data_IF_813492358345
#
_entry.id   IF_813492358345
#
_cell.length_a   1.000
_cell.length_b   1.000
_cell.length_c   1.000
_cell.angle_alpha   90.00
_cell.angle_beta   90.00
_cell.angle_gamma   90.00
#
_symmetry.space_group_name_H-M   'P 1'
#
loop_
_entity.id
_entity.type
_entity.pdbx_description
1 polymer ?
#
# COMPACT_ATOMS: atom_id res chain seq x y z
N UNK A 1 -69.77 60.61 21.68
CA UNK A 1 -68.35 59.24 21.52
C UNK A 1 -67.33 59.04 21.34
N UNK A 2 -66.64 58.83 22.96
CA UNK A 2 -65.61 59.54 23.67
C UNK A 2 -65.15 58.35 24.41
N UNK A 3 -63.73 57.98 24.12
CA UNK A 3 -62.12 57.28 24.86
C UNK A 3 -62.82 56.88 25.88
N UNK A 4 -62.29 55.38 25.97
CA UNK A 4 -61.07 54.67 26.52
C UNK A 4 -61.77 52.86 26.44
N UNK A 5 -60.40 52.22 26.27
CA UNK A 5 -60.21 51.19 26.19
C UNK A 5 -58.73 50.49 27.06
N UNK A 6 -59.14 49.95 27.97
CA UNK A 6 -58.27 49.81 29.44
C UNK A 6 -57.21 49.54 28.98
N UNK A 7 -56.06 49.55 30.09
CA UNK A 7 -54.90 49.25 30.19
C UNK A 7 -54.35 47.27 30.84
N UNK A 8 -53.29 46.87 30.46
CA UNK A 8 -52.34 46.41 31.09
C UNK A 8 -51.48 45.04 30.32
N UNK A 9 -50.50 44.85 29.86
CA UNK A 9 -49.44 45.25 30.55
C UNK A 9 -48.66 44.20 31.20
N UNK A 10 -48.11 43.16 30.58
CA UNK A 10 -46.37 42.55 30.89
C UNK A 10 -45.53 42.13 29.72
N UNK A 11 -44.55 42.19 29.76
CA UNK A 11 -42.81 41.55 29.78
C UNK A 11 -42.82 40.73 28.74
N UNK A 12 -41.96 40.76 27.50
CA UNK A 12 -40.74 39.99 27.46
C UNK A 12 -39.54 40.94 26.61
N UNK A 13 -38.81 40.74 27.50
CA UNK A 13 -37.04 41.74 27.40
C UNK A 13 -36.25 41.47 25.91
N UNK A 14 -35.69 42.65 25.31
CA UNK A 14 -34.52 43.02 24.66
C UNK A 14 -33.33 42.37 25.17
N UNK A 15 -32.35 41.78 24.51
CA UNK A 15 -31.15 41.37 24.80
C UNK A 15 -30.12 41.53 23.77
N UNK A 16 -29.79 42.54 22.70
CA UNK A 16 -28.55 42.77 21.99
C UNK A 16 -27.32 42.44 22.49
N UNK A 17 -27.13 41.27 21.88
CA UNK A 17 -25.12 41.67 22.14
C UNK A 17 -24.71 41.86 21.18
N UNK A 18 -23.69 42.73 20.84
CA UNK A 18 -22.50 42.77 19.86
C UNK A 18 -21.15 41.93 20.07
N UNK A 19 -21.21 42.14 18.85
CA UNK A 19 -19.42 40.99 19.06
C UNK A 19 -18.63 42.01 18.56
N UNK A 20 -17.58 42.19 19.40
CA UNK A 20 -16.64 42.86 19.30
C UNK A 20 -14.97 41.63 19.07
N UNK A 21 -14.49 42.34 17.65
CA UNK A 21 -13.73 40.72 17.41
C UNK A 21 -11.90 41.25 18.17
N UNK A 22 -11.63 39.76 18.81
CA UNK A 22 -10.60 39.58 19.71
C UNK A 22 -9.43 39.56 18.91
N UNK A 23 -8.58 40.34 19.04
CA UNK A 23 -7.47 40.33 18.11
C UNK A 23 -6.70 39.51 18.96
N UNK A 24 -5.91 38.01 18.86
CA UNK A 24 -5.10 37.19 19.76
C UNK A 24 -3.28 37.36 18.62
N UNK A 25 -2.39 37.54 19.57
CA UNK A 25 -1.33 37.28 19.05
C UNK A 25 -0.32 36.61 18.12
N UNK A 26 0.47 36.94 17.71
CA UNK A 26 1.45 36.34 16.05
C UNK A 26 1.90 35.24 17.78
N UNK A 27 2.10 33.66 17.16
CA UNK A 27 2.86 32.59 17.61
C UNK A 27 4.21 32.32 16.31
N UNK A 28 4.79 32.84 16.33
CA UNK A 28 6.39 32.77 15.58
C UNK A 28 6.11 31.13 15.73
N UNK A 29 5.33 30.34 15.05
CA UNK A 29 5.32 28.76 14.76
C UNK A 29 6.99 28.60 14.45
N UNK A 30 7.41 27.78 15.08
CA UNK A 30 9.01 26.73 14.58
C UNK A 30 8.52 26.07 13.16
N UNK A 31 8.82 26.21 11.88
CA UNK A 31 9.01 25.13 11.25
C UNK A 31 9.49 24.54 11.01
N UNK A 32 8.88 23.53 12.12
CA UNK A 32 8.94 22.19 11.53
C UNK A 32 8.67 21.74 10.61
N UNK A 33 9.90 21.47 9.55
CA UNK A 33 9.77 20.96 8.58
C UNK A 33 8.92 19.89 8.40
N UNK A 34 7.66 19.25 8.15
CA UNK A 34 7.38 18.18 7.58
C UNK A 34 8.34 17.51 7.27
N UNK A 35 8.74 16.10 7.40
CA UNK A 35 9.39 15.67 6.96
C UNK A 35 8.75 15.22 5.24
N UNK A 36 9.21 15.35 3.98
CA UNK A 36 8.87 15.21 2.76
C UNK A 36 8.29 13.53 2.70
N UNK A 37 6.89 13.70 1.96
CA UNK A 37 5.89 12.30 2.50
C UNK A 37 7.02 11.65 1.51
N UNK A 38 7.43 10.60 3.14
CA UNK A 38 7.98 9.70 2.96
C UNK A 38 7.23 8.41 1.79
N UNK A 39 8.27 8.09 0.69
CA UNK A 39 7.39 6.89 -0.17
C UNK A 39 7.36 5.46 0.36
N UNK A 40 6.58 4.64 -0.16
CA UNK A 40 6.44 3.41 0.74
C UNK A 40 7.64 2.26 0.30
N UNK A 41 8.26 2.86 -0.36
CA UNK A 41 9.68 1.98 -0.42
C UNK A 41 11.00 2.31 1.07
N UNK A 42 10.70 3.58 1.22
CA UNK A 42 10.99 4.12 2.69
C UNK A 42 10.86 3.80 3.57
N UNK A 43 9.04 3.45 3.74
CA UNK A 43 8.07 3.23 4.75
C UNK A 43 8.60 2.25 5.51
N UNK A 44 8.23 1.13 3.74
CA UNK A 44 8.42 -0.45 4.61
C UNK A 44 9.84 -0.47 4.82
N UNK A 45 10.75 -0.47 3.98
CA UNK A 45 11.88 -0.55 4.59
C UNK A 45 12.68 -0.16 5.89
N UNK A 46 11.92 1.29 6.29
CA UNK A 46 12.18 1.16 7.65
C UNK A 46 11.45 0.46 8.39
N UNK A 47 10.16 0.43 8.23
CA UNK A 47 9.65 -0.88 9.22
C UNK A 47 10.14 -2.18 9.59
N UNK A 48 10.52 -2.61 7.97
CA UNK A 48 11.42 -3.79 7.95
C UNK A 48 12.60 -4.25 8.77
N UNK A 49 12.98 -2.69 8.75
CA UNK A 49 14.76 -2.69 9.25
C UNK A 49 14.47 -3.47 10.83
N UNK A 50 15.02 -4.46 10.68
CA UNK A 50 15.34 -5.52 12.28
C UNK A 50 14.51 -6.76 11.84
N UNK A 51 13.47 -6.88 10.88
CA UNK A 51 12.60 -7.72 10.59
C UNK A 51 13.48 -8.92 11.16
N UNK A 52 12.92 -10.34 11.51
CA UNK A 52 13.25 -11.82 12.15
C UNK A 52 12.93 -12.23 10.62
N UNK A 53 12.23 -12.41 9.79
CA UNK A 53 12.28 -12.58 8.63
C UNK A 53 13.35 -12.67 7.61
N UNK A 54 14.07 -13.66 6.65
CA UNK A 54 14.57 -12.83 5.46
C UNK A 54 14.04 -12.64 4.36
N UNK A 55 14.03 -11.38 4.34
CA UNK A 55 13.05 -10.67 3.13
C UNK A 55 13.65 -10.69 2.10
N UNK A 56 13.41 -11.00 0.57
CA UNK A 56 13.92 -10.80 -0.34
C UNK A 56 13.68 -9.37 -1.21
N UNK A 57 13.73 -8.43 -2.04
CA UNK A 57 12.94 -7.18 -2.56
C UNK A 57 12.61 -6.32 -1.60
N UNK A 58 13.04 -7.04 0.14
CA UNK A 58 12.87 -5.66 0.77
C UNK A 58 11.33 -6.17 1.97
N UNK A 59 10.59 -7.02 1.04
CA UNK A 59 9.23 -7.54 1.62
C UNK A 59 8.66 -8.69 1.10
N UNK A 60 9.79 -9.15 0.62
CA UNK A 60 9.24 -10.88 0.00
C UNK A 60 9.36 -11.91 0.50
N UNK A 61 8.96 -12.33 1.11
CA UNK A 61 9.22 -13.47 2.40
C UNK A 61 10.09 -14.80 1.35
N UNK A 62 10.69 -15.34 1.43
CA UNK A 62 11.43 -16.09 0.82
C UNK A 62 11.02 -17.50 1.08
N UNK A 63 10.55 -18.17 0.04
CA UNK A 63 9.66 -19.58 0.27
C UNK A 63 10.38 -20.41 0.88
N UNK A 64 10.74 -20.59 2.36
CA UNK A 64 11.24 -21.82 2.92
C UNK A 64 10.93 -23.58 2.32
N UNK A 65 9.96 -23.58 1.33
CA UNK A 65 9.40 -24.71 1.26
C UNK A 65 9.92 -25.90 0.10
N UNK A 66 10.67 -24.31 -0.80
CA UNK A 66 10.44 -24.42 -2.64
C UNK A 66 12.03 -24.34 -2.98
N UNK A 67 13.25 -25.15 -3.30
CA UNK A 67 14.57 -25.20 -3.83
C UNK A 67 14.18 -25.23 -5.37
N UNK A 68 13.04 -25.41 -5.97
CA UNK A 68 12.58 -24.95 -7.50
C UNK A 68 11.70 -24.69 -7.63
N UNK A 69 11.33 -22.92 -7.89
CA UNK A 69 10.16 -22.88 -8.03
C UNK A 69 10.01 -22.08 -9.77
N UNK A 70 9.44 -22.95 -10.66
CA UNK A 70 8.64 -22.40 -11.90
C UNK A 70 7.13 -22.15 -11.31
N UNK A 71 5.98 -21.87 -11.73
CA UNK A 71 4.90 -21.33 -11.26
C UNK A 71 4.36 -22.74 -11.67
N UNK A 72 4.40 -24.28 -11.87
CA UNK A 72 3.46 -25.46 -12.59
C UNK A 72 2.36 -25.44 -12.61
N UNK A 73 1.88 -25.31 -13.90
CA UNK A 73 0.56 -25.40 -14.04
C UNK A 73 -0.33 -24.13 -13.35
N UNK A 74 0.12 -23.09 -13.41
CA UNK A 74 -0.36 -21.92 -12.80
C UNK A 74 -1.49 -22.08 -11.39
N UNK A 75 -0.16 -23.13 -10.49
CA UNK A 75 -0.76 -23.75 -8.89
C UNK A 75 -0.22 -22.74 -7.83
N UNK A 76 0.69 -21.61 -8.39
CA UNK A 76 1.21 -20.65 -7.83
C UNK A 76 0.04 -19.40 -7.47
N UNK A 77 -1.08 -19.44 -7.89
CA UNK A 77 -2.28 -18.21 -8.21
C UNK A 77 -3.57 -18.73 -7.55
N UNK A 78 -4.41 -17.70 -6.73
CA UNK A 78 -5.25 -18.28 -6.05
C UNK A 78 -6.50 -18.54 -7.48
N UNK A 79 -7.31 -19.11 -6.72
CA UNK A 79 -8.16 -20.28 -7.68
C UNK A 79 -9.02 -19.63 -8.13
N UNK A 80 -9.87 -19.37 -9.73
CA UNK A 80 -11.31 -19.17 -9.76
C UNK A 80 -12.00 -19.85 -9.98
N UNK A 81 -13.07 -19.35 -9.36
CA UNK A 81 -14.59 -20.13 -9.10
C UNK A 81 -15.21 -20.00 -10.37
N UNK A 82 -16.03 -20.78 -10.52
CA UNK A 82 -16.91 -20.92 -11.76
C UNK A 82 -18.16 -19.78 -12.35
N UNK A 83 -17.83 -18.91 -10.51
CA UNK A 83 -18.55 -17.32 -11.25
C UNK A 83 -17.67 -16.54 -11.77
N UNK A 84 -16.76 -16.71 -12.18
CA UNK A 84 -15.67 -16.30 -12.82
C UNK A 84 -14.68 -15.23 -11.42
N UNK A 85 -15.11 -15.30 -9.93
CA UNK A 85 -14.81 -14.76 -9.39
C UNK A 85 -13.58 -15.61 -8.59
N UNK A 86 -12.45 -14.52 -8.05
CA UNK A 86 -11.29 -14.90 -7.69
C UNK A 86 -11.76 -15.10 -5.52
N UNK A 87 -11.85 -15.91 -5.17
CA UNK A 87 -12.09 -15.76 -3.76
C UNK A 87 -10.78 -15.93 -3.00
N UNK A 88 -10.42 -14.87 -2.45
CA UNK A 88 -9.33 -15.17 -1.19
C UNK A 88 -9.61 -15.10 -0.05
N UNK A 89 -9.78 -16.38 1.17
CA UNK A 89 -9.87 -16.29 2.55
C UNK A 89 -8.98 -15.51 2.81
N UNK A 90 -9.46 -15.06 3.55
CA UNK A 90 -8.71 -13.98 4.77
C UNK A 90 -8.95 -14.25 6.51
N UNK A 91 -7.95 -13.47 7.08
CA UNK A 91 -8.85 -13.37 8.68
C UNK A 91 -7.23 -12.41 8.92
N UNK A 92 -7.98 -11.60 10.25
CA UNK A 92 -7.15 -10.61 10.61
C UNK A 92 -7.16 -10.45 11.95
N UNK A 93 -6.31 -11.22 12.50
CA UNK A 93 -5.66 -10.31 13.86
C UNK A 93 -5.95 -9.80 14.94
N UNK A 94 -6.62 -10.12 15.97
CA UNK A 94 -7.54 -9.31 17.18
C UNK A 94 -6.76 -8.08 17.58
N UNK A 95 -5.05 -8.08 17.45
CA UNK A 95 -4.62 -6.96 17.18
C UNK A 95 -4.64 -5.42 16.66
N UNK A 96 -5.54 -5.10 15.51
CA UNK A 96 -5.62 -4.59 14.79
C UNK A 96 -6.98 -4.28 15.49
N UNK A 97 -6.64 -2.61 15.70
CA UNK A 97 -7.94 -1.57 16.07
C UNK A 97 -9.13 -1.81 14.79
N UNK A 98 -10.01 -0.92 15.47
CA UNK A 98 -11.36 -0.96 14.65
C UNK A 98 -10.96 0.25 13.21
N UNK A 99 -9.91 1.28 13.59
CA UNK A 99 -9.74 1.89 12.49
C UNK A 99 -8.61 1.29 11.10
N UNK A 100 -8.13 0.15 12.64
CA UNK A 100 -6.56 -0.59 11.38
C UNK A 100 -7.33 -1.31 10.14
N UNK A 101 -8.80 -1.92 11.02
CA UNK A 101 -9.43 -2.38 9.77
C UNK A 101 -10.24 -2.12 8.84
N UNK A 102 -10.72 -0.55 9.16
CA UNK A 102 -11.48 0.09 8.32
C UNK A 102 -10.27 0.24 6.87
N UNK A 103 -8.78 0.51 7.42
CA UNK A 103 -8.30 0.90 6.40
C UNK A 103 -7.52 -0.55 5.42
N UNK A 104 -7.71 -1.28 6.06
CA UNK A 104 -7.06 -2.82 5.37
C UNK A 104 -8.84 -3.35 4.77
N UNK A 105 -9.60 -2.98 4.97
CA UNK A 105 -11.32 -2.78 4.15
C UNK A 105 -11.24 -1.96 3.33
N UNK A 106 -10.79 -0.78 3.35
CA UNK A 106 -10.94 0.31 2.61
C UNK A 106 -9.84 -0.13 1.51
N UNK A 107 -8.96 -0.46 1.34
CA UNK A 107 -7.61 -0.74 0.08
C UNK A 107 -8.17 -2.16 -0.48
N UNK A 108 -8.73 -3.44 -0.03
CA UNK A 108 -9.71 -4.22 -0.60
C UNK A 108 -10.70 -4.43 -1.01
N UNK A 109 -11.18 -2.68 -1.11
CA UNK A 109 -12.62 -2.27 -1.81
C UNK A 109 -12.16 -2.16 -3.00
N UNK A 110 -11.03 -1.96 -3.51
CA UNK A 110 -10.49 -1.03 -4.87
C UNK A 110 -10.24 -2.63 -5.71
N UNK A 111 -10.11 -3.38 -5.24
CA UNK A 111 -10.16 -4.75 -5.66
C UNK A 111 -11.10 -5.55 -6.16
N UNK A 112 -12.41 -5.32 -5.04
CA UNK A 112 -13.62 -5.45 -4.97
C UNK A 112 -14.29 -4.71 -6.69
N UNK A 113 -14.15 -3.68 -6.69
CA UNK A 113 -14.66 -2.56 -7.56
C UNK A 113 -14.16 -2.74 -8.88
N UNK A 114 -12.35 -3.30 -8.77
CA UNK A 114 -12.08 -3.31 -10.40
C UNK A 114 -11.30 -4.35 -10.73
N UNK A 115 -11.77 -5.41 -9.96
CA UNK A 115 -11.50 -6.72 -11.19
C UNK A 115 -12.31 -7.69 -10.06
N UNK A 116 -12.01 -8.83 -10.74
CA UNK A 116 -12.83 -10.74 -9.67
C UNK A 116 -12.17 -10.63 -8.52
N UNK A 117 -10.68 -10.12 -8.12
CA UNK A 117 -10.79 -10.70 -6.72
C UNK A 117 -11.81 -10.17 -5.69
N UNK A 118 -11.79 -11.57 -5.18
CA UNK A 118 -13.13 -11.22 -3.43
C UNK A 118 -12.00 -11.28 -2.49
N UNK A 119 -11.88 -10.58 -1.92
CA UNK A 119 -11.24 -10.98 -0.51
C UNK A 119 -12.24 -11.48 0.87
N UNK A 120 -12.61 -12.74 1.04
CA UNK A 120 -13.39 -13.17 1.80
C UNK A 120 -13.15 -13.40 3.23
N UNK A 121 -14.39 -13.36 4.33
CA UNK A 121 -13.95 -13.72 5.83
C UNK A 121 -13.68 -15.11 5.14
N UNK A 122 -12.64 -16.03 6.22
CA UNK A 122 -12.21 -17.15 6.04
C UNK A 122 -13.47 -18.11 7.07
N UNK A 123 -13.74 -19.31 6.52
CA UNK A 123 -14.65 -20.32 6.99
C UNK A 123 -13.70 -21.59 7.07
N UNK A 124 -14.25 -22.48 6.39
CA UNK A 124 -12.86 -23.66 6.01
C UNK A 124 -12.20 -24.50 5.56
N UNK A 125 -11.75 -22.92 4.38
CA UNK A 125 -10.74 -23.08 3.41
C UNK A 125 -9.42 -22.78 4.11
N UNK A 126 -8.71 -24.53 3.36
CA UNK A 126 -7.40 -24.38 3.52
C UNK A 126 -5.87 -23.73 3.03
N UNK A 127 -6.34 -22.78 1.87
CA UNK A 127 -5.33 -21.71 1.66
C UNK A 127 -6.14 -20.40 1.84
N UNK A 128 -5.25 -19.69 2.63
CA UNK A 128 -5.56 -18.24 3.04
C UNK A 128 -4.52 -17.29 3.47
N UNK A 129 -5.00 -16.39 3.37
CA UNK A 129 -4.20 -15.19 4.07
C UNK A 129 -4.40 -15.03 5.60
N UNK A 130 -3.52 -14.86 6.27
CA UNK A 130 -3.26 -14.26 7.65
C UNK A 130 -2.87 -13.04 7.37
N UNK A 131 -4.10 -11.99 7.95
CA UNK A 131 -3.05 -10.70 8.23
C UNK A 131 -3.05 -10.61 9.74
N UNK A 132 -1.63 -9.71 10.25
CA UNK A 132 -1.23 -9.98 11.39
C UNK A 132 -0.06 -9.10 11.32
N UNK A 133 -0.16 -8.40 13.09
CA UNK A 133 0.48 -7.72 12.85
C UNK A 133 2.20 -7.96 13.67
N UNK A 134 3.19 -7.99 12.78
CA UNK A 134 4.02 -8.88 12.73
C UNK A 134 5.91 -7.27 12.66
N UNK A 135 6.78 -8.24 12.44
CA UNK A 135 8.14 -7.11 12.36
C UNK A 135 7.79 -6.60 11.29
N UNK A 136 6.96 -5.60 10.29
CA UNK A 136 7.43 -5.16 9.33
C UNK A 136 6.03 -5.22 8.21
N UNK A 137 5.93 -4.85 7.09
CA UNK A 137 5.21 -5.11 5.88
C UNK A 137 6.03 -5.98 4.96
N UNK A 138 5.29 -7.02 4.86
CA UNK A 138 6.05 -8.17 4.21
C UNK A 138 4.64 -9.04 3.65
N UNK A 139 4.97 -9.93 2.78
CA UNK A 139 4.02 -11.11 1.84
C UNK A 139 4.74 -12.12 1.36
N UNK A 140 4.18 -13.08 0.92
CA UNK A 140 4.90 -14.30 0.08
C UNK A 140 3.90 -13.76 -1.37
N UNK A 141 4.76 -14.19 -2.58
CA UNK A 141 4.71 -14.45 -3.42
C UNK A 141 3.24 -15.60 -4.07
N UNK A 142 2.33 -14.81 -4.19
CA UNK A 142 1.09 -15.48 -5.18
C UNK A 142 0.46 -16.74 -3.60
N UNK A 143 -0.08 -17.59 -3.84
CA UNK A 143 -0.63 -18.73 -3.45
C UNK A 143 0.36 -19.67 -2.88
N UNK A 144 0.78 -19.65 -1.94
CA UNK A 144 1.64 -20.88 -1.13
C UNK A 144 1.49 -21.99 -1.01
N UNK A 145 0.03 -22.04 -0.56
CA UNK A 145 -0.74 -23.16 -0.13
C UNK A 145 -0.48 -23.19 1.82
N UNK A 146 -1.73 -23.32 2.35
CA UNK A 146 -2.26 -23.25 3.83
C UNK A 146 -2.23 -22.01 4.58
N UNK A 147 -2.03 -21.83 5.81
CA UNK A 147 -1.89 -20.43 6.33
C UNK A 147 -0.98 -19.64 5.58
N UNK A 148 -0.71 -18.48 4.85
CA UNK A 148 -0.03 -17.90 4.51
C UNK A 148 -0.01 -16.20 4.92
N UNK A 149 1.34 -15.52 5.19
CA UNK A 149 0.93 -14.45 6.09
C UNK A 149 1.21 -12.73 4.87
N UNK A 150 0.43 -12.54 5.61
CA UNK A 150 0.84 -10.97 5.29
C UNK A 150 1.12 -10.00 6.38
N UNK A 151 2.32 -9.57 6.92
CA UNK A 151 2.40 -8.62 7.74
C UNK A 151 2.17 -7.09 7.38
N UNK A 152 1.34 -7.00 8.62
CA UNK A 152 1.33 -4.96 8.62
C UNK A 152 1.28 -4.61 10.02
N UNK A 153 2.84 -4.60 10.18
CA UNK A 153 3.24 -3.31 11.14
C UNK A 153 2.09 -2.32 11.27
N UNK A 154 1.46 -2.59 12.36
CA UNK A 154 0.12 -1.31 12.99
C UNK A 154 0.78 0.11 12.70
N UNK A 155 2.12 0.46 13.11
CA UNK A 155 2.91 1.68 13.19
C UNK A 155 3.18 1.85 11.40
N UNK A 156 3.86 1.25 10.79
CA UNK A 156 4.16 1.02 9.66
C UNK A 156 3.47 0.87 8.75
N UNK A 157 2.52 0.41 8.39
CA UNK A 157 2.05 -0.79 7.38
C UNK A 157 0.67 -0.30 7.06
N UNK A 158 -0.10 -0.18 7.81
CA UNK A 158 -1.71 0.65 7.94
C UNK A 158 -1.72 1.63 7.33
N UNK A 159 -1.69 1.64 5.92
CA UNK A 159 -1.63 2.70 4.92
C UNK A 159 -2.58 1.77 3.79
N UNK A 160 -3.35 2.64 3.24
CA UNK A 160 -4.20 2.27 1.75
C UNK A 160 -3.45 1.51 0.90
N UNK A 161 -1.97 2.51 0.00
CA UNK A 161 -1.29 1.83 -0.70
C UNK A 161 -0.31 0.68 -0.42
N UNK A 162 0.13 0.51 1.12
CA UNK A 162 0.68 -0.37 1.60
C UNK A 162 0.15 -1.90 1.55
N UNK A 163 -1.07 -1.60 2.21
CA UNK A 163 -2.04 -2.75 2.19
C UNK A 163 -2.19 -3.03 0.65
N UNK A 164 -2.39 -2.41 -0.19
CA UNK A 164 -2.68 -2.93 -1.72
C UNK A 164 -1.09 -3.25 -2.35
N UNK A 165 -0.34 -3.30 -1.62
CA UNK A 165 1.27 -3.48 -2.23
C UNK A 165 1.33 -4.84 -1.82
N UNK A 166 1.11 -5.40 -0.40
CA UNK A 166 1.30 -6.77 0.41
C UNK A 166 0.39 -7.25 -0.62
N UNK A 167 -0.88 -7.39 -0.40
CA UNK A 167 -1.82 -8.03 -1.04
C UNK A 167 -2.03 -7.91 -2.64
N UNK A 168 -0.85 -7.10 -3.35
CA UNK A 168 -0.62 -7.24 -4.23
C UNK A 168 0.42 -8.24 -4.52
N UNK A 169 1.62 -8.29 -3.69
CA UNK A 169 2.65 -9.50 -3.86
C UNK A 169 1.48 -11.41 -3.64
N UNK A 170 0.67 -10.91 -2.73
CA UNK A 170 0.07 -11.97 -2.19
C UNK A 170 -0.86 -12.84 -3.50
N UNK A 171 -1.33 -11.50 -4.60
CA UNK A 171 -1.61 -12.42 -5.96
C UNK A 171 -0.81 -12.75 -6.37
N UNK A 172 0.82 -12.33 -6.47
CA UNK A 172 1.65 -12.81 -7.69
C UNK A 172 1.92 -12.06 -8.32
N UNK A 173 2.58 -10.67 -7.65
CA UNK A 173 3.10 -9.59 -8.86
C UNK A 173 4.48 -9.31 -7.55
N UNK A 174 5.56 -9.58 -8.49
CA UNK A 174 6.87 -8.35 -8.01
C UNK A 174 6.69 -6.63 -8.10
N UNK A 175 7.75 -6.58 -8.01
CA UNK A 175 8.09 -4.88 -8.24
C UNK A 175 7.98 -4.97 -9.59
N UNK A 176 8.28 -3.58 -9.66
CA UNK A 176 7.92 -3.38 -11.26
C UNK A 176 9.62 -2.70 -11.28
N UNK A 177 10.61 -2.59 -10.40
CA UNK A 177 12.13 -2.15 -10.97
C UNK A 177 12.53 -3.33 -11.17
N UNK A 178 12.36 -4.34 -10.69
CA UNK A 178 12.33 -5.67 -11.11
C UNK A 178 12.44 -6.50 -12.82
N UNK A 179 11.36 -5.88 -13.03
CA UNK A 179 10.45 -6.13 -14.32
C UNK A 179 11.71 -6.69 -15.58
N UNK A 180 11.95 -7.48 -16.70
CA UNK A 180 12.82 -8.18 -17.44
C UNK A 180 13.22 -7.12 -18.16
N UNK A 181 12.59 -5.95 -18.93
CA UNK A 181 12.50 -4.96 -19.41
C UNK A 181 12.74 -3.74 -18.67
N UNK A 182 13.40 -3.43 -17.76
CA UNK A 182 13.29 -2.92 -16.71
C UNK A 182 14.39 -1.47 -17.19
N UNK A 183 15.52 -2.07 -17.62
CA UNK A 183 16.33 -1.48 -18.38
C UNK A 183 16.18 -0.29 -19.00
N UNK A 184 14.58 -0.45 -20.31
CA UNK A 184 14.51 1.12 -20.78
C UNK A 184 14.14 1.58 -20.55
N UNK A 185 13.52 1.65 -19.49
CA UNK A 185 12.94 2.97 -18.37
C UNK A 185 13.32 3.12 -17.13
N UNK A 186 14.42 2.26 -16.51
CA UNK A 186 15.02 2.89 -15.12
C UNK A 186 16.52 2.44 -15.60
N UNK A 187 17.39 3.72 -14.66
CA UNK A 187 18.87 3.45 -14.93
C UNK A 187 18.97 3.15 -12.98
N UNK A 188 19.60 1.78 -13.02
CA UNK A 188 20.05 1.55 -11.26
C UNK A 188 21.57 1.65 -11.24
N UNK A 189 22.19 2.89 -10.34
CA UNK A 189 23.36 3.64 -9.73
C UNK A 189 23.63 2.60 -8.79
N UNK A 190 23.94 1.73 -9.11
CA UNK A 190 24.76 0.44 -8.11
C UNK A 190 25.81 0.97 -7.21
N UNK A 191 26.07 1.94 -8.00
CA UNK A 191 27.31 2.67 -7.07
C UNK A 191 26.40 3.15 -5.59
N UNK A 192 24.98 3.79 -5.66
CA UNK A 192 24.49 4.22 -4.64
C UNK A 192 23.88 3.56 -3.56
N UNK A 193 24.42 2.37 -4.12
CA UNK A 193 23.29 0.82 -3.65
C UNK A 193 24.15 0.45 -1.86
N UNK A 194 23.66 0.21 -1.02
CA UNK A 194 23.95 -0.33 0.06
C UNK A 194 24.94 -1.86 -0.73
N UNK A 195 26.07 -2.35 -0.46
CA UNK A 195 26.81 -3.34 -1.27
C UNK A 195 25.81 -4.69 -0.66
N UNK A 196 25.43 -5.12 0.59
CA UNK A 196 24.61 -6.05 1.08
C UNK A 196 23.38 -6.06 0.51
N UNK A 197 23.06 -4.81 0.04
CA UNK A 197 21.29 -4.65 -0.46
C UNK A 197 21.25 -5.18 -1.95
N UNK A 198 22.44 -4.82 -2.80
CA UNK A 198 22.26 -4.80 -3.78
C UNK A 198 21.12 -5.84 -4.92
N UNK A 199 21.54 -7.24 -4.03
CA UNK A 199 20.19 -8.37 -4.37
C UNK A 199 18.99 -8.01 -5.29
N UNK A 200 18.44 -7.08 -4.46
CA UNK A 200 17.07 -6.27 -4.30
C UNK A 200 17.07 -5.35 -5.49
N UNK A 201 17.75 -5.30 -6.24
CA UNK A 201 17.90 -4.47 -7.76
C UNK A 201 17.68 -5.61 -8.70
N UNK A 202 17.75 -6.70 -8.61
CA UNK A 202 18.42 -7.66 -9.58
C UNK A 202 16.65 -8.38 -10.72
N UNK A 203 17.46 -8.01 -12.05
CA UNK A 203 15.74 -8.28 -12.49
C UNK A 203 15.44 -10.08 -12.36
N UNK A 204 13.71 -10.14 -12.70
CA UNK A 204 13.17 -11.25 -12.21
C UNK A 204 13.35 -11.77 -13.82
N UNK A 205 12.55 -12.54 -13.81
CA UNK A 205 12.13 -13.45 -15.07
C UNK A 205 10.74 -13.66 -15.11
N UNK A 206 10.75 -12.01 -14.87
CA UNK A 206 8.92 -11.81 -15.26
C UNK A 206 8.08 -12.19 -16.16
N UNK A 207 7.24 -12.16 -16.61
CA UNK A 207 6.30 -12.30 -17.25
C UNK A 207 4.76 -10.93 -17.16
N UNK A 208 5.45 -10.35 -17.96
CA UNK A 208 4.91 -8.47 -17.95
C UNK A 208 3.75 -8.47 -19.15
N UNK A 209 2.99 -9.99 -19.46
CA UNK A 209 1.64 -9.82 -19.68
C UNK A 209 1.22 -8.70 -20.94
N UNK A 210 2.29 -8.44 -21.61
CA UNK A 210 1.77 -7.64 -23.10
C UNK A 210 1.58 -6.05 -21.89
N UNK A 211 1.85 -5.48 -21.01
CA UNK A 211 1.40 -4.11 -20.22
C UNK A 211 3.28 -3.56 -20.25
N UNK A 212 2.77 -2.21 -20.55
CA UNK A 212 3.72 -0.84 -20.23
C UNK A 212 4.72 -1.07 -19.33
N UNK A 213 5.63 -0.01 -18.73
CA UNK A 213 6.37 -0.38 -17.68
C UNK A 213 5.48 1.15 -17.39
N UNK A 214 5.21 1.23 -15.77
CA UNK A 214 4.28 1.60 -14.89
C UNK A 214 5.42 2.33 -13.75
N UNK A 215 6.04 3.86 -13.84
CA UNK A 215 6.35 4.24 -13.14
C UNK A 215 5.49 4.52 -12.00
N UNK A 216 4.17 4.55 -11.85
CA UNK A 216 3.46 5.03 -11.44
C UNK A 216 2.39 3.89 -10.41
N UNK A 217 2.89 2.47 -11.03
CA UNK A 217 2.59 0.95 -10.09
C UNK A 217 3.07 1.39 -8.46
N UNK A 218 2.43 1.08 -7.77
CA UNK A 218 1.98 1.04 -6.25
C UNK A 218 3.01 -0.37 -6.06
N UNK A 219 3.71 -0.79 -6.61
CA UNK A 219 4.60 -1.95 -6.92
C UNK A 219 6.24 -0.81 -7.26
N UNK A 220 6.60 -0.14 -7.48
CA UNK A 220 7.44 0.20 -7.76
C UNK A 220 8.18 0.95 -6.53
N UNK A 221 9.45 1.10 -6.65
CA UNK A 221 10.16 1.31 -5.49
C UNK A 221 10.48 2.80 -5.78
N UNK A 222 10.53 3.52 -4.42
CA UNK A 222 11.26 5.15 -4.64
C UNK A 222 12.65 5.26 -4.95
N UNK A 223 12.89 6.23 -5.79
CA UNK A 223 14.64 6.76 -5.85
C UNK A 223 15.27 6.41 -5.20
N UNK A 224 15.27 6.71 -3.66
CA UNK A 224 16.29 6.40 -2.41
C UNK A 224 16.13 4.91 -2.09
N UNK A 225 15.46 4.27 -2.14
CA UNK A 225 15.82 2.68 -1.34
C UNK A 225 16.74 2.07 -1.71
N UNK A 226 16.93 1.53 -0.54
CA UNK A 226 18.00 0.89 0.11
C UNK A 226 19.63 1.84 -0.34
N UNK A 227 19.49 3.04 0.04
CA UNK A 227 20.76 3.94 -0.52
C UNK A 227 21.68 3.66 0.35
N UNK A 228 23.24 3.71 0.31
CA UNK A 228 23.88 3.53 0.83
C UNK A 228 24.30 5.16 1.39
N UNK A 229 23.62 5.85 1.56
CA UNK A 229 23.70 7.33 2.49
C UNK A 229 22.34 7.83 1.50
N UNK A 230 22.11 8.54 3.06
CA UNK A 230 20.15 9.19 3.01
C UNK A 230 20.18 10.24 1.58
N UNK A 231 19.37 10.43 1.04
CA UNK A 231 19.23 11.05 -0.37
C UNK A 231 19.98 10.79 -1.57
N UNK A 232 20.76 9.80 -1.76
CA UNK A 232 21.32 9.21 -2.76
C UNK A 232 20.13 8.12 -3.83
N UNK A 233 20.17 8.61 -4.81
CA UNK A 233 19.27 7.88 -5.67
C UNK A 233 20.03 6.80 -6.33
N UNK A 234 19.48 5.74 -6.25
CA UNK A 234 19.65 4.45 -6.44
C UNK A 234 18.95 3.88 -7.68
N UNK A 235 17.81 4.71 -7.83
CA UNK A 235 16.77 4.32 -9.50
C UNK A 235 16.51 5.74 -9.81
N UNK A 236 16.98 5.68 -11.08
CA UNK A 236 17.14 6.92 -11.96
C UNK A 236 15.87 6.56 -13.30
N UNK A 237 14.92 7.50 -13.13
CA UNK A 237 13.88 7.19 -14.32
C UNK A 237 14.62 7.89 -15.73
N UNK A 238 14.48 6.93 -17.20
CA UNK A 238 14.91 7.47 -18.33
C UNK A 238 13.84 7.19 -19.22
N UNK A 239 13.90 7.99 -20.38
CA UNK A 239 14.72 9.12 -20.51
C UNK A 239 15.04 10.07 -19.91
N UNK A 240 13.21 10.63 -19.17
CA UNK A 240 13.01 12.04 -18.84
C UNK A 240 13.54 11.54 -16.94
N UNK A 241 14.27 11.96 -16.39
CA UNK A 241 14.81 11.49 -14.80
C UNK A 241 13.71 12.79 -14.04
N UNK A 242 12.78 13.49 -14.37
CA UNK A 242 11.79 13.73 -13.89
C UNK A 242 10.93 13.13 -13.24
N UNK A 243 10.47 12.58 -13.77
CA UNK A 243 9.32 10.92 -13.83
C UNK A 243 9.04 10.24 -12.10
N UNK A 244 7.84 10.71 -11.50
CA UNK A 244 8.01 10.07 -10.30
C UNK A 244 7.81 9.08 -10.11
N UNK A 245 8.59 8.02 -9.04
CA UNK A 245 8.22 6.94 -8.86
C UNK A 245 8.07 6.90 -7.75
N UNK A 246 7.74 5.95 -7.04
CA UNK A 246 7.24 5.05 -5.70
C UNK A 246 6.15 5.94 -5.00
N UNK A 247 4.74 6.42 -5.81
CA UNK A 247 3.75 6.76 -5.45
C UNK A 247 2.97 5.71 -4.49
N UNK A 248 2.47 6.24 -3.41
CA UNK A 248 1.68 5.47 -2.35
C UNK A 248 -0.22 5.62 -2.23
N UNK A 249 -0.57 6.37 -3.03
CA UNK A 249 -2.07 6.76 -2.87
C UNK A 249 -3.17 5.35 -3.08
N UNK A 250 -2.16 4.50 -4.04
CA UNK A 250 -3.09 3.48 -4.38
C UNK A 250 -2.51 2.57 -5.45
N UNK A 251 -2.93 1.44 -5.96
CA UNK A 251 -2.74 0.68 -7.40
C UNK A 251 -3.01 2.06 -8.67
N UNK A 252 -2.42 1.78 -9.47
CA UNK A 252 -2.47 2.22 -11.01
C UNK A 252 -3.81 1.53 -11.92
N UNK A 253 -3.47 2.20 -12.63
CA UNK A 253 -4.70 1.59 -13.36
C UNK A 253 -4.37 0.54 -13.98
N UNK A 254 -2.70 0.43 -14.41
CA UNK A 254 -1.34 -1.00 -15.17
C UNK A 254 -1.83 -1.74 -14.27
N UNK A 255 -1.71 -1.49 -12.68
CA UNK A 255 -1.50 -2.60 -11.76
C UNK A 255 -3.15 -2.84 -11.66
N UNK A 256 -4.21 -2.51 -11.81
CA UNK A 256 -5.34 -3.17 -11.84
C UNK A 256 -5.53 -4.04 -13.43
N UNK A 257 -4.69 -3.63 -14.48
CA UNK A 257 -5.12 -4.24 -15.66
C UNK A 257 -4.27 -5.79 -15.73
N UNK A 258 -3.29 -5.83 -14.98
CA UNK A 258 -2.04 -6.60 -14.87
C UNK A 258 -2.99 -7.84 -14.16
N UNK A 259 -3.84 -7.34 -12.20
CA UNK A 259 -4.59 -8.36 -11.81
C UNK A 259 -5.84 -9.12 -13.13
N UNK A 260 -6.18 -8.39 -13.61
CA UNK A 260 -7.41 -8.44 -14.42
C UNK A 260 -6.95 -9.80 -15.49
N UNK A 261 -5.69 -9.37 -16.27
CA UNK A 261 -5.02 -10.03 -17.35
C UNK A 261 -4.47 -11.46 -16.99
N UNK A 262 -4.32 -11.58 -15.37
CA UNK A 262 -3.37 -12.78 -14.69
C UNK A 262 -4.33 -13.42 -14.18
N UNK A 263 -5.39 -12.70 -14.01
CA UNK A 263 -6.63 -13.80 -13.28
C UNK A 263 -7.80 -14.12 -14.23
N UNK A 264 -7.98 -13.63 -15.26
CA UNK A 264 -8.70 -13.73 -16.62
C UNK A 264 -10.48 -13.24 -15.85
N UNK A 265 -10.28 -11.93 -15.41
CA UNK A 265 -11.11 -10.98 -15.53
C UNK A 265 -11.00 -10.57 -16.80
#
# INVERSE_FOLDING_TARGET
MDTRASLSILLLLFGVSQASPFMEKGFEGVFVSEPEPLDITTRILETNNGSSEVLIEGDLLLPKTRNALYCLNNNCFWKKNANNIVEIPYIVSSEFSYYDRLVIANAMSTFHSKTCIRFVARSTQTDYISIENKDGCYSSLGRTGGKQVVSLNRYGCVYHGIVQHELNHALGFYHEQTRSDRDQYVKINWENISPDMAYNFQRQNTNNQNTPYDYGSVMHYGRTAFSIQPGLETITPIPDGTVEIGQRQGMSNTDILRINKLYGC
#
